data_IF_024263903443
#
_entry.id   IF_024263903443
#
_cell.length_a   1.000
_cell.length_b   1.000
_cell.length_c   1.000
_cell.angle_alpha   90.00
_cell.angle_beta   90.00
_cell.angle_gamma   90.00
#
_symmetry.space_group_name_H-M   'P 1'
#
loop_
_entity.id
_entity.type
_entity.pdbx_description
1 polymer ?
#
# COMPACT_ATOMS: atom_id res chain seq x y z
N UNK A 1 14.96 -13.75 15.71
CA UNK A 1 13.10 -13.02 15.42
C UNK A 1 12.12 -13.99 15.11
N UNK A 2 10.81 -13.54 15.33
CA UNK A 2 9.61 -14.00 15.73
C UNK A 2 9.42 -15.26 14.18
N UNK A 3 9.17 -16.69 14.41
CA UNK A 3 8.87 -17.52 12.89
C UNK A 3 7.99 -16.85 12.25
N UNK A 4 6.76 -16.27 13.11
CA UNK A 4 5.42 -15.56 12.19
C UNK A 4 6.30 -14.54 11.41
N UNK A 5 7.04 -13.66 11.33
CA UNK A 5 7.35 -12.29 10.89
C UNK A 5 8.97 -13.28 9.84
N UNK A 6 9.57 -13.99 10.20
CA UNK A 6 10.98 -14.98 9.79
C UNK A 6 9.46 -15.48 7.99
N UNK A 7 8.88 -16.09 7.98
CA UNK A 7 7.30 -17.01 7.42
C UNK A 7 7.40 -15.51 6.42
N UNK A 8 6.72 -14.55 6.82
CA UNK A 8 5.80 -13.18 6.01
C UNK A 8 6.96 -12.82 5.32
N UNK A 9 8.40 -12.67 5.89
CA UNK A 9 9.30 -11.44 5.39
C UNK A 9 10.18 -12.72 3.95
N UNK A 10 9.82 -14.31 4.28
CA UNK A 10 9.96 -14.89 3.38
C UNK A 10 9.28 -15.08 2.21
N UNK A 11 7.98 -13.93 1.84
CA UNK A 11 6.86 -13.81 0.90
C UNK A 11 7.55 -12.93 0.12
N UNK A 12 8.10 -12.36 0.63
CA UNK A 12 8.65 -10.78 -0.48
C UNK A 12 10.08 -11.22 -1.27
N UNK A 13 10.59 -12.58 -0.60
CA UNK A 13 11.47 -13.29 -1.49
C UNK A 13 11.04 -13.46 -3.00
N UNK A 14 9.83 -13.73 -3.29
CA UNK A 14 9.37 -14.45 -4.32
C UNK A 14 7.81 -13.20 -5.02
N UNK A 15 7.39 -12.82 -3.99
CA UNK A 15 6.52 -11.72 -4.58
C UNK A 15 6.70 -10.25 -3.84
N UNK A 16 7.74 -9.81 -3.71
CA UNK A 16 7.77 -8.38 -3.70
C UNK A 16 7.54 -7.84 -4.95
N UNK A 17 6.66 -6.17 -4.48
CA UNK A 17 5.88 -5.62 -5.19
C UNK A 17 7.40 -5.29 -6.60
N UNK A 18 8.72 -4.96 -5.89
CA UNK A 18 9.52 -4.50 -6.73
C UNK A 18 9.88 -5.14 -7.75
N UNK A 19 9.45 -6.95 -7.88
CA UNK A 19 9.72 -7.83 -8.88
C UNK A 19 8.77 -7.80 -9.84
N UNK A 20 7.56 -7.10 -9.68
CA UNK A 20 6.51 -6.82 -10.47
C UNK A 20 6.87 -6.21 -11.85
N UNK A 21 6.80 -6.81 -13.04
CA UNK A 21 6.81 -5.95 -14.11
C UNK A 21 6.86 -4.86 -14.12
N UNK A 22 4.99 -3.87 -13.83
CA UNK A 22 4.92 -2.41 -13.94
C UNK A 22 5.94 -1.39 -12.77
N UNK A 23 6.25 -2.27 -11.61
CA UNK A 23 7.54 -1.23 -11.04
C UNK A 23 9.16 -1.55 -12.00
N UNK A 24 9.41 -2.78 -12.44
CA UNK A 24 10.63 -2.78 -13.32
C UNK A 24 10.37 -1.87 -14.36
N UNK A 25 9.22 -1.47 -15.16
CA UNK A 25 8.74 -1.10 -16.31
C UNK A 25 9.09 0.47 -15.74
N UNK A 26 8.46 0.84 -14.27
CA UNK A 26 8.61 2.52 -14.10
C UNK A 26 10.68 2.62 -13.45
N UNK A 27 11.27 1.40 -12.81
CA UNK A 27 12.47 1.72 -12.76
C UNK A 27 13.32 2.14 -13.84
N UNK A 28 12.76 1.13 -15.14
CA UNK A 28 13.53 1.75 -16.30
C UNK A 28 12.81 2.64 -16.93
N UNK A 29 12.06 3.74 -16.46
CA UNK A 29 11.62 4.65 -17.26
C UNK A 29 10.94 4.57 -18.48
N UNK A 30 10.35 3.54 -18.00
CA UNK A 30 9.26 3.28 -19.50
C UNK A 30 7.87 3.21 -19.51
N UNK A 31 7.05 3.88 -18.30
CA UNK A 31 6.17 3.60 -18.20
C UNK A 31 5.38 4.93 -19.47
N UNK A 32 4.10 4.84 -20.06
CA UNK A 32 3.87 6.02 -20.51
C UNK A 32 2.69 6.91 -19.62
N UNK A 33 3.06 8.48 -20.15
CA UNK A 33 2.15 9.38 -19.53
C UNK A 33 0.46 8.95 -18.88
N UNK A 34 0.22 7.88 -20.15
CA UNK A 34 -1.30 7.20 -19.92
C UNK A 34 -1.15 6.58 -18.62
N UNK A 35 0.15 5.48 -18.66
CA UNK A 35 -0.04 4.57 -17.64
C UNK A 35 0.59 5.24 -16.24
N UNK A 36 1.45 5.76 -16.10
CA UNK A 36 1.54 7.10 -14.69
C UNK A 36 0.10 7.19 -14.55
N UNK A 37 -0.93 8.15 -15.81
CA UNK A 37 -2.14 8.74 -14.86
C UNK A 37 -3.18 7.56 -14.77
N UNK A 38 -3.25 6.32 -15.31
CA UNK A 38 -4.23 5.03 -15.26
C UNK A 38 -3.92 4.47 -13.92
N UNK A 39 -2.42 4.71 -13.51
CA UNK A 39 -1.94 4.34 -12.48
C UNK A 39 -2.61 4.82 -10.83
N UNK A 40 -2.57 6.01 -11.31
CA UNK A 40 -2.81 7.06 -10.13
C UNK A 40 -3.96 7.18 -9.99
N UNK A 41 -4.48 7.13 -10.68
CA UNK A 41 -6.49 6.97 -10.74
C UNK A 41 -6.59 5.64 -10.03
N UNK A 42 -6.29 4.32 -10.26
CA UNK A 42 -6.56 3.04 -9.87
C UNK A 42 -6.05 2.88 -8.16
N UNK A 43 -4.38 3.08 -8.04
CA UNK A 43 -4.12 3.59 -6.86
C UNK A 43 -4.50 4.40 -5.65
N UNK A 44 -5.06 5.57 -6.29
CA UNK A 44 -6.18 6.46 -5.17
C UNK A 44 -7.11 5.23 -4.77
N UNK A 45 -8.05 4.36 -5.06
CA UNK A 45 -8.67 3.45 -4.76
C UNK A 45 -8.47 2.50 -3.72
N UNK A 46 -6.87 2.42 -3.44
CA UNK A 46 -5.94 1.60 -2.28
C UNK A 46 -6.14 2.97 -0.95
N UNK A 47 -5.45 3.83 -1.30
CA UNK A 47 -5.72 4.95 -0.84
C UNK A 47 -6.50 5.34 -0.40
N UNK A 48 -7.65 5.39 -0.64
CA UNK A 48 -9.13 5.73 0.20
C UNK A 48 -9.53 4.59 0.90
N UNK A 49 -9.07 3.33 0.94
CA UNK A 49 -9.58 2.54 1.52
C UNK A 49 -8.79 2.17 2.49
N UNK A 50 -7.41 2.11 2.85
CA UNK A 50 -6.32 1.74 3.88
C UNK A 50 -7.04 2.45 5.53
N UNK A 51 -7.37 3.90 5.29
CA UNK A 51 -8.07 4.36 6.65
C UNK A 51 -9.22 3.51 7.42
N UNK A 52 -9.80 2.54 6.46
CA UNK A 52 -10.89 2.24 6.22
C UNK A 52 -10.96 0.66 6.77
N UNK A 53 -9.53 0.04 6.54
CA UNK A 53 -9.29 -1.13 6.66
C UNK A 53 -8.90 -0.99 8.39
N UNK A 54 -8.05 -0.07 8.53
CA UNK A 54 -7.22 0.26 10.11
C UNK A 54 -8.65 0.09 11.59
N UNK A 55 -10.32 0.37 10.75
CA UNK A 55 -11.16 1.06 11.76
C UNK A 55 -11.69 -0.40 12.17
N UNK A 56 -11.73 -1.40 11.97
CA UNK A 56 -11.95 -2.84 12.47
C UNK A 56 -10.82 -3.32 13.63
N UNK A 57 -9.74 -3.31 13.06
CA UNK A 57 -8.45 -3.18 13.60
C UNK A 57 -8.17 -2.36 15.06
N UNK A 58 -8.35 -0.97 14.77
CA UNK A 58 -8.22 -0.09 16.42
C UNK A 58 -9.74 -0.38 17.45
N UNK A 59 -10.88 -0.65 16.48
CA UNK A 59 -11.90 -1.31 17.84
C UNK A 59 -11.54 -2.59 18.53
N UNK A 60 -11.13 -3.52 17.67
CA UNK A 60 -10.15 -4.44 18.87
C UNK A 60 -8.78 -4.20 19.21
N UNK A 61 -8.08 -3.33 19.36
CA UNK A 61 -7.00 -3.20 19.69
C UNK A 61 -6.76 -2.79 21.25
N UNK A 62 -6.02 -3.30 22.01
CA UNK A 62 -5.64 -3.52 23.37
C UNK A 62 -5.09 -1.58 23.50
N UNK A 63 -5.75 -1.50 25.05
CA UNK A 63 -5.89 0.36 25.37
C UNK A 63 -4.62 0.59 25.15
N UNK A 64 -3.59 0.07 25.59
CA UNK A 64 -2.54 0.93 25.52
C UNK A 64 -1.58 0.77 24.11
N UNK A 65 -2.38 0.53 23.10
CA UNK A 65 -1.74 0.33 21.95
C UNK A 65 -2.40 1.08 21.43
N UNK A 66 -3.61 1.71 21.23
CA UNK A 66 -5.23 2.23 20.75
C UNK A 66 -4.71 3.50 20.18
N UNK A 67 -4.08 4.80 21.04
CA UNK A 67 -3.62 5.56 20.61
C UNK A 67 -2.79 5.73 19.43
N UNK A 68 -1.89 5.00 19.53
CA UNK A 68 -0.69 4.82 18.51
C UNK A 68 -1.46 4.43 16.94
N UNK A 69 -1.92 3.59 16.96
CA UNK A 69 -2.87 3.13 15.77
C UNK A 69 -4.20 3.56 15.50
N UNK A 70 -4.76 4.68 16.42
CA UNK A 70 -5.65 5.53 15.94
C UNK A 70 -4.43 6.98 15.21
N UNK A 71 -3.30 7.31 15.87
CA UNK A 71 -2.76 7.67 15.03
C UNK A 71 -2.31 8.04 13.80
N UNK A 72 -1.35 6.79 13.57
CA UNK A 72 -1.16 6.13 11.91
C UNK A 72 -2.59 5.87 11.43
N UNK A 73 -3.86 5.70 11.64
CA UNK A 73 -4.61 5.93 10.86
C UNK A 73 -5.37 7.48 10.20
N UNK A 74 -4.99 8.42 11.21
CA UNK A 74 -5.33 9.92 10.97
C UNK A 74 -3.96 10.68 10.11
N UNK A 75 -3.01 9.94 10.24
CA UNK A 75 -1.82 9.95 9.51
C UNK A 75 -2.36 9.21 7.65
N UNK A 76 -2.61 7.98 7.39
CA UNK A 76 -3.28 7.34 6.68
C UNK A 76 -3.93 8.50 5.76
N UNK A 77 -4.97 8.97 6.74
CA UNK A 77 -6.14 9.51 6.53
C UNK A 77 -5.96 10.91 5.89
N UNK A 78 -4.90 11.68 5.98
CA UNK A 78 -4.23 13.05 5.71
C UNK A 78 -3.60 12.15 4.56
N UNK A 79 -3.06 11.12 4.08
CA UNK A 79 -2.41 10.97 3.07
C UNK A 79 -3.27 10.86 1.40
N UNK A 80 -4.39 10.65 1.65
CA UNK A 80 -5.56 10.99 1.13
C UNK A 80 -5.43 12.36 -0.22
N UNK A 81 -5.38 13.31 0.60
CA UNK A 81 -5.24 14.80 -0.38
C UNK A 81 -3.56 14.80 -0.89
N UNK A 82 -2.49 14.20 -0.20
CA UNK A 82 -0.82 13.96 -1.22
C UNK A 82 -1.09 13.26 -2.06
N UNK A 83 -2.08 12.42 -2.24
CA UNK A 83 -2.48 11.24 -2.92
C UNK A 83 -3.35 11.88 -4.37
N UNK A 84 -4.05 13.06 -3.65
CA UNK A 84 -4.96 13.72 -4.88
C UNK A 84 -3.79 14.78 -5.70
N UNK A 85 -3.21 15.30 -4.86
CA UNK A 85 -1.69 16.61 -5.26
C UNK A 85 -1.37 14.90 -6.52
N UNK A 86 -0.72 14.45 -5.88
CA UNK A 86 -0.13 13.37 -6.92
C UNK A 86 -0.74 13.09 -7.92
N UNK A 87 -1.65 12.52 -8.39
CA UNK A 87 -2.85 12.88 -9.12
C UNK A 87 -2.79 13.70 -9.95
N UNK A 88 -3.42 14.98 -9.62
CA UNK A 88 -2.87 16.39 -10.24
C UNK A 88 -1.72 16.32 -11.21
N UNK A 89 -0.79 16.26 -9.98
CA UNK A 89 0.62 15.94 -11.43
C UNK A 89 0.82 15.47 -12.59
N UNK A 90 0.01 14.44 -12.05
CA UNK A 90 -0.35 13.83 -13.52
C UNK A 90 -0.93 13.84 -14.45
N UNK A 91 -1.72 15.13 -14.33
CA UNK A 91 -2.72 15.69 -15.24
C UNK A 91 -4.40 14.77 -15.20
N UNK A 92 -4.38 14.68 -14.23
CA UNK A 92 -5.43 14.40 -13.83
C UNK A 92 -6.15 15.47 -12.93
N UNK A 93 -7.34 15.74 -13.45
CA UNK A 93 -8.62 16.38 -12.78
C UNK A 93 -9.37 15.84 -11.30
N UNK A 94 -9.21 16.78 -10.37
CA UNK A 94 -9.98 16.29 -9.10
C UNK A 94 -11.74 15.45 -9.42
N UNK A 95 -12.23 16.21 -10.19
CA UNK A 95 -13.25 15.76 -10.85
C UNK A 95 -13.43 14.22 -11.50
N UNK A 96 -12.59 14.04 -12.16
CA UNK A 96 -12.10 13.20 -13.04
C UNK A 96 -11.73 11.86 -11.77
N UNK A 97 -10.91 12.13 -10.84
CA UNK A 97 -9.93 11.64 -9.92
C UNK A 97 -11.37 10.92 -9.01
N UNK A 98 -12.18 11.71 -8.69
CA UNK A 98 -13.17 11.45 -7.71
C UNK A 98 -14.46 10.91 -7.81
N UNK A 99 -14.44 10.80 -9.29
CA UNK A 99 -15.57 9.85 -9.92
C UNK A 99 -14.97 8.64 -10.48
N UNK A 100 -13.99 8.92 -10.43
CA UNK A 100 -13.33 6.79 -10.71
C UNK A 100 -13.41 5.98 -10.05
N UNK A 101 -13.69 4.61 -10.38
CA UNK A 101 -14.43 3.72 -9.83
C UNK A 101 -13.61 2.41 -9.36
N UNK A 102 -12.19 2.62 -10.34
CA UNK A 102 -11.63 1.28 -10.25
C UNK A 102 -11.77 0.23 -11.31
N UNK A 103 -10.81 -0.31 -11.73
CA UNK A 103 -10.76 -1.48 -12.69
C UNK A 103 -11.89 -2.34 -12.03
N UNK A 104 -12.33 -3.41 -12.48
CA UNK A 104 -12.46 -4.79 -11.90
C UNK A 104 -11.44 -5.29 -10.96
N UNK A 105 -10.07 -5.42 -11.35
CA UNK A 105 -9.30 -6.61 -10.82
C UNK A 105 -8.50 -5.53 -9.76
N UNK A 106 -8.55 -4.06 -10.07
CA UNK A 106 -8.60 -3.51 -8.58
C UNK A 106 -9.07 -2.92 -7.31
N UNK A 107 -10.92 -3.32 -7.72
CA UNK A 107 -11.85 -3.25 -6.93
C UNK A 107 -11.51 -4.72 -6.26
N UNK A 108 -11.30 -5.69 -6.85
CA UNK A 108 -11.26 -7.54 -6.68
C UNK A 108 -9.65 -7.16 -5.65
N UNK A 109 -8.65 -6.72 -5.79
CA UNK A 109 -7.65 -6.24 -5.02
C UNK A 109 -7.77 -5.88 -3.73
N UNK A 110 -8.78 -4.63 -3.48
CA UNK A 110 -9.40 -4.27 -2.27
C UNK A 110 -10.01 -5.06 -1.72
N UNK A 111 -10.92 -5.27 -2.34
CA UNK A 111 -12.21 -6.57 -1.75
C UNK A 111 -11.12 -7.84 -0.93
N UNK A 112 -10.79 -8.30 -1.75
CA UNK A 112 -9.90 -9.50 -1.24
C UNK A 112 -8.70 -9.26 -0.02
N UNK A 113 -7.77 -7.84 0.12
CA UNK A 113 -7.15 -7.67 1.20
C UNK A 113 -8.27 -7.39 2.19
N UNK A 114 -9.03 -6.65 2.08
CA UNK A 114 -10.17 -6.56 3.12
C UNK A 114 -10.92 -8.00 3.48
N UNK A 115 -10.89 -8.81 2.79
CA UNK A 115 -11.32 -9.77 3.45
C UNK A 115 -10.15 -10.87 4.52
N UNK A 116 -9.25 -10.82 4.49
CA UNK A 116 -8.48 -11.03 4.80
C UNK A 116 -8.63 -10.28 6.37
N UNK A 117 -8.89 -9.45 6.93
CA UNK A 117 -9.33 -8.62 8.29
C UNK A 117 -10.69 -9.40 8.83
N UNK A 118 -9.98 -10.64 9.48
CA UNK A 118 -11.02 -10.96 10.02
C UNK A 118 -10.89 -10.88 11.76
N UNK A 119 -9.59 -11.20 11.87
CA UNK A 119 -9.23 -10.83 13.28
C UNK A 119 -8.08 -9.58 13.63
N UNK A 120 -8.04 -9.09 14.83
CA UNK A 120 -7.07 -8.57 15.33
C UNK A 120 -5.48 -8.34 14.47
N UNK A 121 -5.36 -10.08 14.49
CA UNK A 121 -3.82 -10.63 14.59
C UNK A 121 -3.67 -10.87 12.81
N UNK A 122 -4.68 -11.23 12.01
CA UNK A 122 -4.76 -11.38 10.57
C UNK A 122 -5.02 -10.19 10.08
N UNK A 123 -5.69 -9.54 10.19
CA UNK A 123 -5.80 -8.05 9.72
C UNK A 123 -4.46 -7.28 10.01
N UNK A 124 -4.10 -7.03 11.47
CA UNK A 124 -2.01 -6.39 11.21
C UNK A 124 -1.24 -7.42 10.72
N UNK A 125 -1.31 -8.94 10.41
CA UNK A 125 -0.04 -9.26 9.47
C UNK A 125 -0.60 -8.71 7.91
N UNK A 126 -2.08 -8.57 7.48
CA UNK A 126 -2.76 -7.99 6.21
C UNK A 126 -1.80 -6.82 6.10
N UNK A 127 -1.65 -5.57 7.28
CA UNK A 127 -1.24 -4.55 7.07
C UNK A 127 0.11 -4.17 6.97
N UNK A 128 0.83 -5.77 7.62
CA UNK A 128 1.90 -5.19 7.93
C UNK A 128 3.19 -5.42 6.22
N UNK A 129 1.97 -6.87 5.94
CA UNK A 129 2.38 -6.90 4.51
C UNK A 129 2.02 -6.26 3.79
N UNK A 130 1.16 -5.16 3.75
CA UNK A 130 1.22 -4.27 2.53
C UNK A 130 2.04 -3.17 3.23
N UNK A 131 2.17 -2.29 4.38
CA UNK A 131 3.29 -1.29 4.31
C UNK A 131 4.51 -1.88 4.35
N UNK A 132 5.24 -3.16 4.71
CA UNK A 132 6.59 -3.26 5.13
C UNK A 132 7.58 -2.98 3.86
N UNK A 133 6.94 -2.77 2.23
CA UNK A 133 7.89 -2.67 0.98
C UNK A 133 7.95 -1.09 0.82
N UNK A 134 6.64 -0.49 1.28
CA UNK A 134 6.56 0.94 0.67
C UNK A 134 7.52 2.01 1.06
N UNK A 135 8.35 1.88 2.16
CA UNK A 135 9.42 3.11 2.22
C UNK A 135 10.32 2.80 0.99
N UNK A 136 10.79 1.36 0.76
CA UNK A 136 11.64 1.13 -0.11
C UNK A 136 10.51 1.58 -1.80
N UNK A 137 9.51 0.98 -2.10
CA UNK A 137 8.46 1.36 -3.37
C UNK A 137 8.84 2.84 -3.51
N UNK A 138 8.20 3.51 -2.42
CA UNK A 138 8.20 5.18 -2.54
C UNK A 138 9.75 5.93 -2.70
N UNK A 139 10.76 5.26 -2.26
CA UNK A 139 11.84 5.92 -2.73
C UNK A 139 12.29 5.74 -4.41
N UNK A 140 11.70 4.60 -4.74
CA UNK A 140 12.06 3.72 -6.06
C UNK A 140 11.36 4.99 -7.08
N UNK A 141 9.83 5.15 -6.26
CA UNK A 141 8.93 6.13 -7.17
C UNK A 141 9.45 7.53 -7.44
N UNK A 142 10.09 7.99 -6.45
CA UNK A 142 10.42 9.43 -6.10
C UNK A 142 11.70 9.41 -7.61
N UNK A 143 12.69 8.51 -7.02
CA UNK A 143 14.02 8.45 -8.06
C UNK A 143 13.48 7.92 -9.73
N UNK A 144 12.40 7.19 -10.09
CA UNK A 144 12.46 7.26 -11.14
C UNK A 144 11.49 8.46 -12.05
N UNK A 145 10.64 9.03 -10.97
CA UNK A 145 9.57 10.85 -11.20
C UNK A 145 11.21 11.86 -11.47
N UNK A 146 11.46 11.58 -10.55
CA UNK A 146 12.80 12.79 -10.94
C UNK A 146 14.04 12.14 -12.00
N UNK A 147 14.48 11.25 -12.23
CA UNK A 147 15.08 10.88 -13.31
C UNK A 147 14.68 10.79 -14.59
N UNK A 148 13.21 10.29 -14.96
CA UNK A 148 12.54 10.00 -16.39
C UNK A 148 11.71 10.67 -16.53
N UNK A 149 10.82 11.80 -15.80
CA UNK A 149 10.06 11.97 -15.81
C UNK A 149 10.01 13.61 -15.48
N UNK A 150 11.01 14.17 -15.04
CA UNK A 150 11.18 15.67 -14.60
C UNK A 150 10.08 16.15 -13.42
N UNK A 151 9.67 15.03 -12.55
CA UNK A 151 8.50 15.55 -11.87
C UNK A 151 9.03 15.28 -10.34
N UNK A 152 9.67 16.65 -10.09
CA UNK A 152 10.23 17.02 -8.68
C UNK A 152 9.14 17.72 -7.91
N UNK A 153 8.43 17.91 -8.45
CA UNK A 153 7.66 19.04 -7.40
C UNK A 153 7.09 18.93 -6.50
N UNK A 154 6.50 19.79 -5.42
CA UNK A 154 5.96 19.30 -4.15
C UNK A 154 4.95 18.11 -4.35
N UNK A 155 3.84 18.63 -5.27
CA UNK A 155 2.25 18.21 -5.32
C UNK A 155 3.05 16.82 -6.36
N UNK A 156 4.21 16.57 -6.93
CA UNK A 156 4.48 15.38 -7.11
C UNK A 156 5.03 14.17 -6.72
N UNK A 157 5.60 14.54 -5.48
CA UNK A 157 6.65 14.23 -4.54
C UNK A 157 6.04 14.02 -3.15
N UNK A 158 5.46 14.69 -2.63
CA UNK A 158 5.54 14.70 -0.80
C UNK A 158 4.64 13.53 -0.08
N UNK A 159 3.65 12.75 -1.06
CA UNK A 159 3.22 11.49 -1.04
C UNK A 159 3.90 10.48 -0.23
N UNK A 160 4.87 10.88 -1.35
CA UNK A 160 6.30 9.49 -1.39
C UNK A 160 7.03 9.63 -0.18
N UNK A 161 7.25 11.11 0.00
CA UNK A 161 8.47 11.85 0.89
C UNK A 161 7.66 11.09 2.72
N UNK A 162 6.44 11.14 2.35
CA UNK A 162 5.92 11.09 3.79
C UNK A 162 6.06 9.40 3.71
N UNK A 163 6.04 8.64 3.19
CA UNK A 163 6.08 7.28 2.87
C UNK A 163 7.17 6.52 3.05
N UNK A 164 8.24 7.45 2.38
CA UNK A 164 9.59 6.56 3.02
C UNK A 164 10.05 7.15 4.43
N UNK A 165 9.34 7.55 5.34
CA UNK A 165 9.45 7.39 6.67
C UNK A 165 8.35 7.28 7.42
N UNK A 166 7.02 7.31 7.49
CA UNK A 166 5.89 6.88 8.08
C UNK A 166 5.52 5.46 8.12
N UNK A 167 5.88 4.36 6.99
CA UNK A 167 5.34 3.59 6.51
C UNK A 167 6.68 2.44 7.43
N UNK A 168 7.64 2.99 7.88
CA UNK A 168 8.78 2.76 8.56
C UNK A 168 8.41 2.26 10.20
N UNK A 169 7.75 3.17 10.67
CA UNK A 169 6.58 3.45 12.00
C UNK A 169 5.83 2.62 11.69
N UNK A 170 4.93 2.47 10.89
CA UNK A 170 3.41 1.75 11.47
C UNK A 170 3.85 0.08 10.35
N UNK A 171 4.41 -0.11 9.88
CA UNK A 171 5.11 -1.27 9.72
C UNK A 171 5.31 -2.22 11.35
N UNK A 172 6.29 -1.29 11.80
CA UNK A 172 6.61 -1.89 13.34
C UNK A 172 5.72 -1.81 14.03
N UNK A 173 4.44 -1.03 14.02
CA UNK A 173 3.46 -0.91 15.13
C UNK A 173 2.68 -2.09 14.60
N UNK A 174 2.43 -2.55 13.41
CA UNK A 174 2.00 -3.99 13.18
C UNK A 174 2.75 -5.11 13.53
N UNK A 175 4.19 -5.01 13.26
CA UNK A 175 4.96 -6.11 13.93
C UNK A 175 4.82 -6.52 15.02
N UNK A 176 4.85 -5.57 15.66
CA UNK A 176 4.94 -6.05 16.96
C UNK A 176 3.57 -6.83 17.71
N UNK A 177 2.16 -6.22 17.12
CA UNK A 177 1.48 -7.10 17.73
C UNK A 177 1.52 -8.40 16.87
N UNK A 178 2.14 -8.95 15.88
CA UNK A 178 2.62 -9.91 15.34
C UNK A 178 3.39 -10.63 16.07
N UNK A 179 3.96 -10.13 16.62
CA UNK A 179 5.61 -10.81 17.61
C UNK A 179 4.68 -10.99 19.07
N UNK A 180 3.47 -10.26 19.11
CA UNK A 180 3.09 -10.68 20.50
C UNK A 180 1.97 -11.40 20.51
N UNK A 181 1.57 -11.85 19.34
CA UNK A 181 0.37 -12.83 18.95
C UNK A 181 0.67 -14.24 19.36
N UNK A 182 -0.30 -14.87 19.96
CA UNK A 182 -0.45 -16.07 20.15
C UNK A 182 -1.36 -17.22 20.18
N UNK A 183 -1.23 -18.30 19.03
CA UNK A 183 -1.81 -19.05 18.08
C UNK A 183 -2.27 -17.90 16.44
N UNK A 184 -3.48 -19.02 16.39
CA UNK A 184 -3.83 -18.16 14.49
C UNK A 184 -2.55 -18.26 13.63
N UNK A 185 -1.63 -18.91 13.91
CA UNK A 185 -0.16 -18.83 12.65
C UNK A 185 -0.92 -18.95 11.45
N UNK A 186 -1.68 -19.71 11.30
CA UNK A 186 -2.20 -19.89 9.76
C UNK A 186 -2.76 -18.84 8.62
N UNK A 187 -3.91 -18.27 10.08
CA UNK A 187 -4.49 -16.98 9.63
C UNK A 187 -3.79 -15.47 9.49
N UNK A 188 -2.79 -15.84 10.30
CA UNK A 188 -1.61 -14.32 10.52
C UNK A 188 -0.68 -14.82 8.88
N UNK A 189 -0.44 -16.11 8.56
CA UNK A 189 0.50 -16.23 7.33
C UNK A 189 -0.29 -16.07 6.05
N UNK A 190 -1.61 -16.95 6.18
CA UNK A 190 -2.99 -16.59 5.29
C UNK A 190 -3.09 -14.67 4.68
N UNK A 191 -3.48 -14.54 6.07
CA UNK A 191 -3.71 -13.10 6.09
C UNK A 191 -2.33 -12.16 5.01
N UNK A 192 -1.10 -12.16 5.87
CA UNK A 192 -0.07 -11.86 4.95
C UNK A 192 0.21 -11.86 3.68
N UNK A 193 0.16 -13.56 3.13
CA UNK A 193 0.37 -13.94 1.73
C UNK A 193 -1.13 -13.55 0.79
N UNK A 194 -2.27 -13.24 1.18
CA UNK A 194 -3.07 -12.78 0.78
C UNK A 194 -3.13 -10.93 0.01
N UNK A 195 -2.64 -10.55 1.47
CA UNK A 195 -2.26 -8.94 1.31
C UNK A 195 -1.40 -8.74 0.08
N UNK A 196 -0.01 -9.68 -0.13
CA UNK A 196 1.19 -9.40 -0.76
C UNK A 196 0.28 -9.69 -2.48
N UNK A 197 -0.17 -11.17 -2.42
CA UNK A 197 -1.29 -10.80 -3.84
C UNK A 197 -2.34 -10.47 -4.34
N UNK A 198 -2.97 -9.53 -3.39
CA UNK A 198 -3.98 -8.62 -3.94
C UNK A 198 -3.03 -7.14 -4.13
N UNK A 199 -1.80 -6.82 -3.62
CA UNK A 199 -1.00 -6.21 -3.80
C UNK A 199 -0.63 -6.09 -5.16
N UNK A 200 0.16 -7.38 -5.83
CA UNK A 200 0.62 -7.62 -7.29
C UNK A 200 -0.47 -7.81 -8.27
N UNK A 201 -1.66 -8.20 -7.93
CA UNK A 201 -3.27 -7.99 -8.46
C UNK A 201 -3.86 -6.54 -8.84
N UNK A 202 -3.42 -5.51 -7.97
CA UNK A 202 -3.50 -4.42 -8.29
C UNK A 202 -2.83 -4.18 -9.69
N UNK A 203 -1.37 -4.12 -9.16
CA UNK A 203 -0.47 -3.67 -10.27
C UNK A 203 -0.56 -4.61 -11.43
N UNK A 204 -1.12 -5.44 -11.72
CA UNK A 204 -1.74 -6.65 -12.82
C UNK A 204 -2.40 -6.17 -13.64
N UNK A 205 -3.99 -5.43 -12.41
CA UNK A 205 -4.76 -4.96 -13.34
C UNK A 205 -3.73 -2.85 -13.82
N UNK A 206 -3.19 -2.38 -13.69
CA UNK A 206 -2.78 -1.32 -13.98
C UNK A 206 -1.73 -1.61 -15.67
N UNK A 207 -0.77 -2.47 -15.03
CA UNK A 207 -0.12 -3.30 -16.07
C UNK A 207 -0.62 -3.65 -17.14
N UNK A 208 -1.48 -4.33 -17.11
CA UNK A 208 -3.06 -5.02 -18.32
C UNK A 208 -3.28 -3.98 -19.01
N UNK A 209 -3.85 -3.08 -18.17
CA UNK A 209 -5.00 -1.51 -18.89
C UNK A 209 -3.78 -0.66 -19.56
N UNK A 210 -2.87 -0.41 -18.83
CA UNK A 210 -2.03 0.58 -19.34
C UNK A 210 -0.98 0.53 -19.77
N UNK A 211 -0.11 -1.01 -20.29
CA UNK A 211 1.44 -0.69 -20.15
C UNK A 211 1.37 -1.80 -21.73
#
# INVERSE_FOLDING_TARGET
>A
MNYLIQKIEQMFEERSLLKHPFYQTWSDGKLTPEALAGYSKEYYQLVKAVPKFMEPLIKETPEMMKGELYSNQQEETSHIELWERFAYAMGISYDELINYEGLKKTNQAISDLFSTITSFESGSAAMYAFEKEIPKISQIKLDGLAEFYGLTSENATEYFKQHTEADIRHAASWRKIIEQSSGHDNDIIYAAKKSISSQNLLLDSCFEEYC
#
